data_IF_089276102297
#
_entry.id   IF_089276102297
#
_cell.length_a   1.000
_cell.length_b   1.000
_cell.length_c   1.000
_cell.angle_alpha   90.00
_cell.angle_beta   90.00
_cell.angle_gamma   90.00
#
_symmetry.space_group_name_H-M   'P 1'
#
loop_
_entity.id
_entity.type
_entity.pdbx_description
1 polymer ?
#
# COMPACT_ATOMS: atom_id res chain seq x y z
N UNK A 1 -4.82 -9.60 -40.70
CA UNK A 1 -4.39 -8.73 -40.58
C UNK A 1 -3.12 -7.91 -41.52
N UNK A 2 -2.00 -8.25 -41.35
CA UNK A 2 -0.75 -8.74 -42.29
C UNK A 2 -1.08 -9.44 -43.25
N UNK A 3 -1.08 -9.36 -44.37
CA UNK A 3 -0.59 -10.38 -45.10
C UNK A 3 0.18 -10.12 -45.90
N UNK A 4 1.70 -11.13 -46.23
CA UNK A 4 3.03 -10.91 -46.54
C UNK A 4 3.95 -9.51 -46.01
N UNK A 5 3.75 -9.72 -44.84
CA UNK A 5 4.35 -8.20 -43.86
C UNK A 5 3.80 -7.02 -44.09
N UNK A 6 2.33 -6.93 -45.09
CA UNK A 6 2.06 -5.68 -45.21
C UNK A 6 0.10 -5.91 -45.00
N UNK A 7 0.08 -4.51 -44.24
CA UNK A 7 -1.22 -4.07 -43.83
C UNK A 7 -2.46 -4.29 -44.63
N UNK A 8 -3.22 -5.36 -44.51
CA UNK A 8 -4.58 -5.58 -45.27
C UNK A 8 -5.76 -4.57 -44.93
N UNK A 9 -6.15 -3.48 -46.14
CA UNK A 9 -7.24 -2.34 -46.08
C UNK A 9 -8.35 -3.26 -45.36
N UNK A 10 -8.85 -2.42 -44.35
CA UNK A 10 -10.17 -2.79 -43.51
C UNK A 10 -11.13 -3.47 -44.55
N UNK A 11 -11.80 -3.19 -45.71
CA UNK A 11 -12.28 -3.45 -46.73
C UNK A 11 -12.00 -4.84 -47.09
N UNK A 12 -11.05 -5.12 -46.91
CA UNK A 12 -10.65 -6.49 -47.80
C UNK A 12 -10.92 -7.68 -46.55
N UNK A 13 -10.08 -7.31 -45.16
CA UNK A 13 -10.42 -8.28 -43.90
C UNK A 13 -11.95 -7.90 -43.47
N UNK A 14 -12.82 -7.04 -44.13
CA UNK A 14 -14.48 -7.01 -44.30
C UNK A 14 -15.07 -8.29 -44.98
N UNK A 15 -14.77 -8.24 -45.66
CA UNK A 15 -15.15 -8.96 -47.19
C UNK A 15 -14.95 -10.37 -46.75
N UNK A 16 -13.59 -10.59 -46.37
CA UNK A 16 -12.97 -12.13 -45.83
C UNK A 16 -13.56 -12.65 -44.87
N UNK A 17 -13.76 -11.62 -43.85
CA UNK A 17 -14.11 -12.46 -42.36
C UNK A 17 -15.69 -11.84 -41.95
N UNK A 18 -16.51 -11.18 -43.00
CA UNK A 18 -17.65 -10.63 -42.29
C UNK A 18 -17.78 -9.72 -41.14
N UNK A 19 -16.48 -8.88 -40.96
CA UNK A 19 -16.68 -7.93 -39.79
C UNK A 19 -17.39 -6.62 -39.81
N UNK A 20 -18.09 -6.31 -38.95
CA UNK A 20 -18.84 -5.20 -39.06
C UNK A 20 -17.95 -4.05 -39.10
N UNK A 21 -19.13 -2.92 -39.68
CA UNK A 21 -18.43 -1.43 -40.08
C UNK A 21 -18.07 -0.65 -38.43
N UNK A 22 -18.87 -1.35 -37.48
CA UNK A 22 -17.96 -0.38 -36.19
C UNK A 22 -16.70 -0.85 -35.64
N UNK A 23 -16.38 -1.94 -36.50
CA UNK A 23 -14.88 -2.18 -35.90
C UNK A 23 -13.78 -1.36 -36.63
N UNK A 24 -14.18 -0.29 -37.71
CA UNK A 24 -13.57 0.30 -38.65
C UNK A 24 -12.50 1.11 -37.69
N UNK A 25 -12.77 1.63 -36.34
CA UNK A 25 -12.01 2.47 -35.63
C UNK A 25 -11.32 1.73 -34.96
N UNK A 26 -11.00 0.73 -34.66
CA UNK A 26 -10.49 -0.28 -33.57
C UNK A 26 -9.73 -0.87 -34.58
N UNK A 27 -9.41 -1.23 -35.97
CA UNK A 27 -8.91 -1.61 -36.77
C UNK A 27 -7.86 -0.22 -37.35
N UNK A 28 -8.36 0.63 -37.39
CA UNK A 28 -7.50 2.27 -37.61
C UNK A 28 -6.34 2.21 -36.09
N UNK A 29 -6.50 1.97 -34.89
CA UNK A 29 -6.05 2.04 -33.66
C UNK A 29 -4.84 1.26 -33.61
N UNK A 30 -4.72 0.02 -33.98
CA UNK A 30 -4.29 -1.61 -34.27
C UNK A 30 -3.14 -0.78 -35.58
N UNK A 31 -3.85 -0.57 -36.55
CA UNK A 31 -2.57 0.16 -37.63
C UNK A 31 -1.99 1.40 -37.44
N UNK A 32 -2.39 2.63 -36.41
CA UNK A 32 -1.40 2.90 -36.11
C UNK A 32 -0.22 2.85 -35.05
N UNK A 33 -0.92 1.71 -34.30
CA UNK A 33 -0.13 1.40 -33.20
C UNK A 33 0.81 0.27 -33.94
N UNK A 34 1.17 -0.43 -34.57
CA UNK A 34 1.37 -1.20 -36.15
C UNK A 34 3.05 -0.49 -36.55
N UNK A 35 2.15 0.91 -37.23
CA UNK A 35 3.30 2.04 -37.37
C UNK A 35 4.21 2.57 -37.04
N UNK A 36 3.75 2.34 -35.69
CA UNK A 36 5.02 3.25 -34.44
C UNK A 36 6.07 2.20 -33.64
N UNK A 37 6.16 0.89 -34.27
CA UNK A 37 6.68 -0.15 -33.84
C UNK A 37 7.81 -0.41 -35.27
N UNK A 38 9.20 -0.13 -34.38
CA UNK A 38 10.09 -0.26 -35.28
C UNK A 38 10.07 -1.89 -35.16
N UNK A 39 11.14 -2.63 -36.36
CA UNK A 39 11.09 -4.15 -36.11
C UNK A 39 11.36 -5.03 -34.98
N UNK A 40 10.89 -5.30 -34.20
CA UNK A 40 10.98 -6.37 -33.50
C UNK A 40 12.22 -7.35 -33.50
N UNK A 41 13.75 -7.48 -32.45
CA UNK A 41 14.45 -8.23 -33.19
C UNK A 41 13.66 -9.31 -33.02
N UNK A 42 14.10 -10.05 -33.93
CA UNK A 42 13.74 -11.22 -34.74
C UNK A 42 12.93 -12.15 -33.52
N UNK A 43 11.50 -12.16 -33.04
CA UNK A 43 10.83 -12.87 -32.21
C UNK A 43 11.37 -14.23 -32.76
N UNK A 44 11.54 -15.04 -31.87
CA UNK A 44 12.09 -16.47 -32.09
C UNK A 44 10.67 -16.78 -31.95
N UNK A 45 10.33 -18.08 -32.96
CA UNK A 45 9.00 -18.44 -33.33
C UNK A 45 8.46 -18.95 -31.93
N UNK A 46 7.32 -18.13 -31.66
CA UNK A 46 6.86 -19.00 -30.33
C UNK A 46 6.43 -20.08 -30.22
N UNK A 47 7.08 -20.70 -29.84
CA UNK A 47 6.80 -22.07 -29.68
C UNK A 47 6.19 -22.23 -28.59
N UNK A 48 4.62 -23.27 -29.06
CA UNK A 48 3.86 -23.34 -28.40
C UNK A 48 4.38 -23.91 -27.38
N UNK A 49 4.01 -23.42 -25.87
CA UNK A 49 4.47 -24.07 -24.77
C UNK A 49 4.08 -25.27 -24.72
N UNK A 50 5.51 -25.94 -25.01
CA UNK A 50 5.62 -27.54 -24.63
C UNK A 50 4.30 -28.51 -23.68
N UNK A 51 4.40 -27.60 -22.45
CA UNK A 51 3.45 -27.97 -21.40
C UNK A 51 2.04 -27.15 -21.69
N UNK A 52 1.25 -27.89 -21.59
CA UNK A 52 -0.30 -27.32 -21.75
C UNK A 52 -0.76 -26.44 -20.51
N UNK A 53 -0.78 -25.10 -20.55
CA UNK A 53 -1.12 -24.42 -19.63
C UNK A 53 -2.38 -25.01 -18.86
N UNK A 54 -2.36 -25.36 -17.46
CA UNK A 54 -3.63 -25.36 -16.57
C UNK A 54 -4.71 -24.58 -17.17
N UNK A 55 -5.62 -24.94 -17.32
CA UNK A 55 -6.86 -23.62 -17.13
C UNK A 55 -7.28 -23.54 -16.15
N UNK A 56 -7.38 -22.24 -16.03
CA UNK A 56 -7.09 -21.27 -14.25
C UNK A 56 -9.58 -21.09 -14.82
N UNK A 57 -9.51 -21.37 -13.34
CA UNK A 57 -11.27 -22.26 -12.99
C UNK A 57 -12.25 -21.26 -13.80
N UNK A 58 -11.99 -20.10 -13.87
CA UNK A 58 -13.10 -19.33 -14.96
C UNK A 58 -12.57 -19.87 -16.45
N UNK A 59 -11.66 -20.08 -17.25
CA UNK A 59 -11.39 -20.69 -18.30
C UNK A 59 -12.25 -21.93 -18.21
N UNK A 60 -11.78 -22.60 -17.24
CA UNK A 60 -12.63 -24.21 -16.86
C UNK A 60 -14.11 -24.16 -16.71
N UNK A 61 -14.50 -23.08 -16.18
CA UNK A 61 -15.75 -22.87 -16.46
C UNK A 61 -16.48 -22.73 -17.41
N UNK A 62 -15.67 -21.97 -18.53
CA UNK A 62 -16.26 -20.97 -19.56
C UNK A 62 -16.26 -22.33 -21.20
N UNK A 63 -15.36 -23.21 -20.82
CA UNK A 63 -15.28 -24.17 -21.14
C UNK A 63 -15.85 -25.52 -20.98
N UNK A 64 -16.78 -25.55 -19.77
CA UNK A 64 -17.73 -26.43 -19.21
C UNK A 64 -18.81 -26.72 -20.47
N UNK A 65 -19.28 -27.24 -21.07
CA UNK A 65 -21.04 -27.28 -21.62
C UNK A 65 -22.28 -26.92 -21.25
N UNK A 66 -22.00 -27.01 -19.43
CA UNK A 66 -22.42 -26.72 -18.64
C UNK A 66 -22.25 -25.77 -17.61
N UNK A 67 -22.87 -24.79 -17.33
CA UNK A 67 -22.24 -23.89 -16.08
C UNK A 67 -22.81 -24.28 -14.83
N UNK A 68 -21.91 -24.46 -13.86
CA UNK A 68 -22.42 -24.64 -12.12
C UNK A 68 -24.17 -23.68 -11.95
N UNK A 69 -24.55 -24.10 -11.25
CA UNK A 69 -25.71 -23.81 -10.75
C UNK A 69 -25.14 -22.88 -9.75
N UNK A 70 -26.10 -21.40 -10.00
CA UNK A 70 -25.58 -20.10 -9.92
C UNK A 70 -23.98 -19.86 -9.89
N UNK A 71 -23.73 -19.87 -11.14
CA UNK A 71 -21.97 -19.83 -11.32
C UNK A 71 -21.69 -18.37 -10.75
N UNK A 72 -22.29 -17.40 -10.26
CA UNK A 72 -21.64 -16.03 -9.89
C UNK A 72 -21.43 -16.43 -8.37
N UNK A 73 -22.02 -17.43 -7.77
CA UNK A 73 -21.91 -17.85 -6.49
C UNK A 73 -20.66 -18.65 -6.00
N UNK A 74 -20.71 -19.42 -7.16
CA UNK A 74 -19.60 -20.32 -7.09
C UNK A 74 -18.29 -19.84 -7.50
N UNK A 75 -18.03 -19.09 -8.63
CA UNK A 75 -16.95 -18.10 -8.44
C UNK A 75 -16.50 -17.33 -7.21
N UNK A 76 -17.43 -16.55 -6.61
CA UNK A 76 -17.19 -16.08 -5.65
C UNK A 76 -16.66 -16.59 -4.78
N UNK A 77 -17.31 -17.79 -4.18
CA UNK A 77 -16.75 -18.67 -2.70
C UNK A 77 -15.84 -19.34 -3.26
N UNK A 78 -15.23 -19.38 -4.77
CA UNK A 78 -13.75 -20.16 -4.85
C UNK A 78 -12.82 -19.06 -5.15
N UNK A 79 -12.58 -17.46 -5.69
CA UNK A 79 -12.30 -16.59 -5.45
C UNK A 79 -12.18 -16.41 -4.12
N UNK A 80 -13.27 -16.04 -2.78
CA UNK A 80 -13.06 -16.38 -1.89
C UNK A 80 -11.76 -17.09 -1.01
N UNK A 81 -12.51 -18.57 -1.20
CA UNK A 81 -11.20 -19.50 -0.72
C UNK A 81 -10.12 -19.22 -1.17
N UNK A 82 -9.91 -18.60 -2.39
CA UNK A 82 -8.18 -18.66 -3.01
C UNK A 82 -7.75 -17.74 -2.05
N UNK A 83 -8.45 -16.72 -1.74
CA UNK A 83 -7.91 -15.22 -1.25
C UNK A 83 -7.94 -15.47 0.03
N UNK A 84 -8.18 -16.62 0.48
CA UNK A 84 -8.23 -16.59 2.12
C UNK A 84 -7.21 -18.10 2.39
N UNK A 85 -7.02 -18.73 1.65
CA UNK A 85 -5.63 -19.79 1.32
C UNK A 85 -4.64 -19.43 1.21
N UNK A 86 -4.56 -18.14 0.55
CA UNK A 86 -3.08 -17.89 0.45
C UNK A 86 -2.54 -16.16 1.01
N UNK A 87 -1.32 -16.18 1.88
CA UNK A 87 -0.97 -15.22 2.69
C UNK A 87 -1.01 -14.20 1.41
N UNK A 88 -1.30 -13.11 1.58
CA UNK A 88 -1.78 -11.87 0.60
C UNK A 88 0.01 -11.51 0.54
N UNK A 89 0.10 -10.96 -0.51
CA UNK A 89 1.54 -10.83 -1.51
C UNK A 89 2.08 -9.71 -0.82
N UNK A 90 1.45 -8.69 -0.33
CA UNK A 90 1.95 -7.57 0.29
C UNK A 90 2.77 -8.11 1.75
N UNK A 91 2.16 -8.86 2.24
CA UNK A 91 2.25 -9.41 3.96
C UNK A 91 3.89 -10.16 3.56
N UNK A 92 4.04 -10.81 2.54
CA UNK A 92 5.49 -11.92 1.96
C UNK A 92 6.37 -9.96 2.12
N UNK A 93 6.23 -9.41 1.38
CA UNK A 93 6.85 -8.60 1.04
C UNK A 93 7.55 -7.34 1.91
N UNK A 94 6.14 -7.17 2.88
CA UNK A 94 7.25 -7.03 4.19
C UNK A 94 7.90 -7.61 5.28
N UNK A 95 7.62 -8.94 5.59
CA UNK A 95 8.56 -10.21 5.71
C UNK A 95 9.67 -9.86 5.26
N UNK A 96 10.15 -9.95 3.83
CA UNK A 96 11.26 -9.86 3.10
C UNK A 96 12.05 -8.86 3.81
N UNK A 97 11.28 -7.20 3.64
CA UNK A 97 12.05 -6.12 3.99
C UNK A 97 12.41 -5.71 5.74
N UNK A 98 11.36 -6.78 6.50
CA UNK A 98 12.18 -7.08 7.83
C UNK A 98 12.75 -7.72 8.28
N UNK A 99 13.20 -8.37 7.07
CA UNK A 99 13.89 -9.92 7.28
C UNK A 99 13.43 -10.78 8.81
N UNK A 100 12.00 -11.20 8.72
CA UNK A 100 11.45 -11.55 9.52
C UNK A 100 10.06 -12.36 9.17
N UNK A 101 9.92 -13.12 9.19
CA UNK A 101 8.56 -13.77 9.16
C UNK A 101 7.89 -13.52 10.33
N UNK A 102 6.33 -13.27 9.82
CA UNK A 102 5.49 -12.63 10.98
C UNK A 102 3.97 -14.22 10.63
N UNK A 103 3.96 -14.70 12.12
CA UNK A 103 3.13 -15.49 12.38
C UNK A 103 1.71 -14.82 12.02
N UNK A 104 0.59 -15.75 12.11
CA UNK A 104 -1.01 -15.63 11.87
C UNK A 104 -1.31 -14.25 12.89
N UNK A 105 -1.20 -14.79 14.22
CA UNK A 105 -1.27 -14.01 15.30
C UNK A 105 -0.97 -12.87 15.25
N UNK A 106 0.38 -12.43 14.63
CA UNK A 106 0.63 -11.05 14.54
C UNK A 106 0.02 -9.89 13.66
N UNK A 107 -0.15 -11.14 11.95
CA UNK A 107 -0.81 -10.61 10.97
C UNK A 107 -2.15 -9.95 11.53
N UNK A 108 -3.05 -11.22 11.86
CA UNK A 108 -4.16 -10.60 12.73
C UNK A 108 -4.17 -9.70 13.87
N UNK A 109 -3.28 -9.50 14.30
CA UNK A 109 -2.84 -7.64 15.22
C UNK A 109 -3.04 -6.63 14.31
N UNK A 110 -1.90 -6.59 13.44
CA UNK A 110 -1.99 -5.70 12.43
C UNK A 110 -2.98 -5.42 12.00
N UNK A 111 -3.62 -6.64 11.43
CA UNK A 111 -5.22 -5.96 10.54
C UNK A 111 -6.60 -5.61 11.64
N UNK A 112 -6.19 -6.14 13.26
CA UNK A 112 -6.94 -5.21 14.12
C UNK A 112 -6.57 -3.93 14.16
N UNK A 113 -5.55 -3.38 14.44
CA UNK A 113 -4.63 -2.31 14.52
C UNK A 113 -5.69 -1.28 13.63
N UNK A 114 -5.35 -1.46 12.40
CA UNK A 114 -5.66 -1.07 10.86
C UNK A 114 -7.16 -1.13 10.85
N UNK A 115 -7.98 -1.83 11.23
CA UNK A 115 -9.74 -1.93 11.44
C UNK A 115 -10.31 -0.96 12.33
N UNK A 116 -9.61 -1.09 13.16
CA UNK A 116 -10.85 -0.53 14.76
C UNK A 116 -9.95 0.17 15.86
N UNK A 117 -9.01 0.82 15.27
CA UNK A 117 -8.07 1.67 16.63
C UNK A 117 -8.67 3.22 16.49
N UNK A 118 -9.34 3.79 15.48
CA UNK A 118 -9.60 4.80 15.21
C UNK A 118 -10.61 4.87 13.68
N UNK A 119 -11.93 6.30 14.38
CA UNK A 119 -12.76 6.64 12.98
C UNK A 119 -12.06 7.69 12.51
N UNK A 120 -11.05 7.80 12.40
CA UNK A 120 -10.37 9.21 11.67
C UNK A 120 -10.08 8.53 10.57
N UNK A 121 -10.56 9.04 9.44
CA UNK A 121 -10.51 8.21 8.26
C UNK A 121 -9.28 9.14 7.61
N UNK A 122 -8.82 10.16 7.84
CA UNK A 122 -7.05 9.96 7.28
C UNK A 122 -6.32 9.27 7.92
N UNK A 123 -6.47 8.97 9.15
CA UNK A 123 -5.77 8.24 10.04
C UNK A 123 -5.95 6.56 9.37
N UNK A 124 -6.74 6.16 8.87
CA UNK A 124 -7.35 5.13 8.51
C UNK A 124 -6.46 4.63 7.05
N UNK A 125 -6.74 5.67 6.18
CA UNK A 125 -6.41 5.72 4.98
C UNK A 125 -4.47 5.68 5.16
N UNK A 126 -4.07 6.70 5.97
CA UNK A 126 -2.19 6.53 6.10
C UNK A 126 -2.11 5.51 6.48
N UNK A 127 -2.93 4.59 8.04
CA UNK A 127 -2.43 3.33 7.89
C UNK A 127 -2.36 2.10 7.02
N UNK A 128 -3.83 2.40 5.97
CA UNK A 128 -3.76 1.30 4.77
C UNK A 128 -2.63 1.38 3.78
N UNK A 129 -2.30 2.68 3.48
CA UNK A 129 -1.42 3.43 2.27
C UNK A 129 -0.16 2.74 2.62
N UNK A 130 0.60 2.52 4.04
CA UNK A 130 1.86 2.31 4.59
C UNK A 130 1.27 1.01 4.55
N UNK A 131 0.08 -0.37 5.23
CA UNK A 131 0.36 -1.48 4.90
C UNK A 131 0.67 -1.98 3.64
N UNK A 132 -0.45 -1.68 2.84
CA UNK A 132 -0.46 -2.48 1.52
C UNK A 132 0.91 -1.48 0.15
N UNK A 133 1.60 -0.42 0.75
CA UNK A 133 2.76 -0.24 0.34
C UNK A 133 2.30 0.82 -1.02
N UNK A 134 1.34 1.35 -0.94
CA UNK A 134 0.66 2.30 -1.84
C UNK A 134 1.69 3.47 -2.13
N UNK A 135 2.45 4.01 -1.59
CA UNK A 135 3.18 5.15 -2.27
C UNK A 135 4.64 4.64 -3.09
N UNK A 136 4.08 5.44 -4.05
CA UNK A 136 5.13 5.40 -5.31
C UNK A 136 6.62 5.99 -4.96
N UNK A 137 7.53 5.31 -4.96
CA UNK A 137 8.92 5.43 -4.97
C UNK A 137 10.01 5.46 -5.87
N UNK A 138 11.01 6.15 -5.41
CA UNK A 138 12.14 6.51 -7.18
C UNK A 138 12.25 5.12 -7.49
N UNK A 139 12.62 3.98 -7.23
CA UNK A 139 12.84 2.97 -8.11
C UNK A 139 11.50 2.66 -8.52
N UNK A 140 10.69 2.59 -8.37
CA UNK A 140 9.17 2.51 -8.85
C UNK A 140 9.00 3.25 -10.02
N UNK A 141 8.88 4.56 -9.92
CA UNK A 141 8.98 5.93 -10.58
C UNK A 141 9.73 5.96 -12.14
N UNK A 142 11.54 5.42 -12.01
CA UNK A 142 12.26 5.14 -13.12
C UNK A 142 11.93 4.21 -13.88
N UNK A 143 11.30 3.13 -13.14
CA UNK A 143 10.64 2.05 -14.41
C UNK A 143 9.66 2.21 -15.06
N UNK A 144 8.66 3.50 -14.62
CA UNK A 144 8.29 3.67 -15.68
C UNK A 144 8.61 5.17 -16.54
N UNK A 145 9.61 5.86 -15.86
CA UNK A 145 10.43 6.52 -16.27
C UNK A 145 11.82 6.48 -16.50
N UNK A 146 12.53 5.84 -17.62
CA UNK A 146 14.19 5.57 -17.20
C UNK A 146 14.72 6.82 -17.38
N UNK A 147 14.17 8.30 -17.46
CA UNK A 147 15.22 9.87 -17.08
C UNK A 147 14.98 9.84 -15.36
N UNK A 148 13.93 9.50 -15.22
CA UNK A 148 13.91 9.79 -13.71
C UNK A 148 15.14 9.07 -12.90
N UNK A 149 15.81 9.79 -11.48
CA UNK A 149 16.77 8.95 -10.82
C UNK A 149 15.66 7.92 -9.91
N UNK A 150 16.29 6.96 -9.92
CA UNK A 150 15.92 6.08 -8.61
C UNK A 150 16.29 6.02 -6.98
N UNK A 151 17.31 7.51 -7.04
CA UNK A 151 17.73 7.37 -5.44
C UNK A 151 16.79 8.36 -4.92
N UNK A 152 16.69 7.96 -3.60
CA UNK A 152 15.87 8.26 -2.53
C UNK A 152 15.93 9.90 -2.09
N UNK A 153 14.60 9.93 -2.38
CA UNK A 153 14.15 11.84 -2.38
C UNK A 153 14.62 12.71 -1.00
N UNK A 154 15.59 11.91 0.30
CA UNK A 154 16.06 12.54 1.10
C UNK A 154 17.63 12.35 1.11
N UNK A 155 17.83 10.91 1.11
CA UNK A 155 19.75 10.67 1.60
C UNK A 155 20.25 10.87 -0.30
N UNK A 156 19.52 11.33 -0.90
CA UNK A 156 19.85 11.54 -2.56
C UNK A 156 21.63 10.58 -2.79
N UNK A 157 21.37 8.92 -2.28
CA UNK A 157 22.40 8.29 -1.81
C UNK A 157 22.22 6.87 -2.04
N UNK A 158 21.21 6.19 -1.81
CA UNK A 158 20.76 5.03 -2.01
C UNK A 158 19.13 4.62 -2.72
N UNK A 159 19.11 3.65 -3.59
CA UNK A 159 17.94 3.57 -4.07
C UNK A 159 16.52 3.55 -2.99
N UNK A 160 15.92 4.56 -3.36
CA UNK A 160 14.44 4.78 -2.85
C UNK A 160 13.55 3.45 -3.22
N UNK A 161 13.35 2.34 -2.14
CA UNK A 161 12.51 1.81 -2.06
C UNK A 161 11.96 1.84 -1.30
N UNK A 162 10.68 1.22 -0.78
CA UNK A 162 9.82 1.89 -0.10
C UNK A 162 9.90 1.37 1.25
N UNK A 163 10.70 -0.15 1.76
CA UNK A 163 11.53 -0.15 3.24
C UNK A 163 12.39 1.56 3.45
N UNK A 164 13.66 1.68 2.63
CA UNK A 164 14.18 2.82 2.67
C UNK A 164 13.36 3.86 2.71
N UNK A 165 12.69 4.44 2.28
CA UNK A 165 12.38 5.72 1.99
C UNK A 165 11.38 5.47 3.55
N UNK A 166 10.59 4.61 4.04
CA UNK A 166 9.74 4.50 5.31
C UNK A 166 10.98 4.50 6.74
N UNK A 167 11.98 3.88 6.53
CA UNK A 167 12.51 3.23 7.54
C UNK A 167 14.42 3.18 7.78
N UNK A 168 14.47 2.62 6.85
CA UNK A 168 16.80 2.69 6.76
C UNK A 168 17.13 3.87 6.40
N UNK A 169 16.61 4.83 5.60
CA UNK A 169 17.14 6.31 4.99
C UNK A 169 17.64 7.11 6.29
N UNK A 170 19.17 7.10 6.13
CA UNK A 170 20.20 7.84 7.45
C UNK A 170 19.19 9.17 7.13
N UNK A 171 18.57 9.85 7.10
CA UNK A 171 17.81 10.93 6.72
C UNK A 171 16.11 11.05 7.48
N UNK A 172 15.88 9.79 7.97
CA UNK A 172 14.88 9.44 8.46
C UNK A 172 14.68 8.28 9.98
N UNK A 173 16.10 8.08 10.24
CA UNK A 173 16.39 7.35 11.67
C UNK A 173 16.50 8.16 12.28
N UNK A 174 16.71 9.87 12.33
CA UNK A 174 16.75 10.70 13.49
C UNK A 174 15.64 11.22 13.80
N UNK A 175 14.09 10.91 12.61
CA UNK A 175 13.01 11.57 13.41
C UNK A 175 12.46 10.36 14.12
N UNK A 176 12.49 8.96 13.78
CA UNK A 176 11.84 7.94 14.34
C UNK A 176 12.81 7.77 15.68
N UNK A 177 13.90 8.46 15.53
CA UNK A 177 14.33 8.67 17.21
C UNK A 177 13.57 9.29 18.13
N UNK A 178 13.29 10.55 17.22
CA UNK A 178 12.77 11.45 18.34
C UNK A 178 11.55 10.80 18.51
N UNK A 179 10.67 10.22 17.62
CA UNK A 179 8.86 9.97 18.15
C UNK A 179 9.80 8.41 19.14
N UNK A 180 10.23 7.67 19.55
CA UNK A 180 10.50 6.87 20.03
C UNK A 180 10.15 7.61 21.30
N UNK A 181 11.77 8.27 21.60
CA UNK A 181 11.77 9.68 22.76
C UNK A 181 10.30 9.93 23.19
N UNK A 182 9.31 10.70 22.22
CA UNK A 182 8.01 11.01 22.32
C UNK A 182 7.39 9.88 23.44
N UNK A 183 7.16 8.66 22.57
CA UNK A 183 6.27 7.73 23.22
C UNK A 183 6.76 7.47 24.60
N UNK A 184 8.09 6.95 24.67
CA UNK A 184 8.65 6.86 26.32
C UNK A 184 8.75 7.87 27.09
N UNK A 185 8.32 9.08 26.47
CA UNK A 185 7.99 10.08 27.50
C UNK A 185 6.56 10.36 28.08
N UNK A 186 6.01 10.11 26.60
CA UNK A 186 4.16 10.06 27.05
C UNK A 186 3.95 9.15 27.97
N UNK A 187 4.21 7.77 27.78
CA UNK A 187 3.82 6.31 28.68
C UNK A 187 4.44 5.78 29.18
N UNK A 188 5.72 6.20 29.68
CA UNK A 188 7.20 5.27 30.60
C UNK A 188 7.33 4.03 30.26
N UNK A 189 7.15 3.82 28.57
CA UNK A 189 7.51 2.46 27.99
C UNK A 189 8.64 2.46 26.80
N UNK A 190 9.22 2.09 27.24
CA UNK A 190 10.23 1.80 25.91
C UNK A 190 10.14 1.36 25.14
N UNK A 191 9.60 1.53 23.91
CA UNK A 191 8.96 0.48 22.63
C UNK A 191 10.93 0.56 21.82
N UNK A 192 11.13 -0.86 21.87
CA UNK A 192 12.02 -1.24 20.65
C UNK A 192 11.92 -0.65 19.37
N UNK A 193 13.04 -0.22 18.56
CA UNK A 193 13.09 0.33 17.39
C UNK A 193 13.17 -0.26 16.37
N UNK A 194 12.12 -1.35 16.12
CA UNK A 194 11.66 -2.30 14.73
C UNK A 194 10.64 -1.28 13.90
N UNK A 195 11.00 -1.48 12.56
CA UNK A 195 9.96 -1.39 11.87
C UNK A 195 8.50 -1.64 12.19
N UNK A 196 8.44 -2.93 12.82
CA UNK A 196 6.91 -3.79 12.24
C UNK A 196 6.14 -3.09 12.98
N UNK A 197 6.83 -2.76 14.36
CA UNK A 197 6.35 -1.60 15.31
C UNK A 197 5.87 -0.58 14.66
N UNK A 198 6.90 0.33 14.83
CA UNK A 198 6.45 1.57 14.11
C UNK A 198 5.51 1.62 12.89
N UNK A 199 5.48 1.07 11.64
CA UNK A 199 5.04 1.30 10.61
C UNK A 199 3.53 0.11 10.39
N UNK A 200 3.41 -0.72 11.05
CA UNK A 200 2.45 -1.64 10.83
C UNK A 200 1.77 -1.68 12.52
N UNK A 201 2.26 -0.85 13.39
CA UNK A 201 1.47 -1.06 14.74
C UNK A 201 1.32 -2.27 15.56
N UNK A 202 2.31 -3.24 14.91
CA UNK A 202 2.34 -4.42 16.13
C UNK A 202 3.12 -4.55 17.44
N UNK A 203 2.50 -3.75 17.94
CA UNK A 203 2.69 -3.37 19.63
C UNK A 203 3.14 -4.51 20.67
N UNK A 204 4.22 -4.49 21.36
CA UNK A 204 4.66 -6.01 22.66
C UNK A 204 3.02 -6.10 23.41
N UNK A 205 3.01 -7.60 23.61
CA UNK A 205 1.71 -7.70 24.55
C UNK A 205 2.29 -7.19 25.90
N UNK A 206 1.67 -7.32 26.91
CA UNK A 206 1.63 -6.04 28.36
C UNK A 206 1.14 -4.97 28.34
N UNK A 207 1.24 -4.25 26.98
CA UNK A 207 1.17 -3.09 26.82
C UNK A 207 0.11 -2.23 28.01
N UNK A 208 -0.81 -1.53 28.85
CA UNK A 208 -2.04 -1.27 29.02
C UNK A 208 -2.65 -0.44 27.41
N UNK A 209 -4.15 -0.79 27.86
CA UNK A 209 -4.60 -0.14 26.56
C UNK A 209 -4.66 1.26 26.53
N UNK A 210 -4.36 2.41 27.52
CA UNK A 210 -4.38 3.72 27.45
C UNK A 210 -3.22 3.94 26.31
N UNK A 211 -1.92 3.04 27.19
CA UNK A 211 -0.54 3.36 26.40
C UNK A 211 -0.59 2.75 24.88
N UNK A 212 -1.32 1.64 24.92
CA UNK A 212 -1.83 1.39 23.39
C UNK A 212 -2.25 2.47 22.47
N UNK A 213 -2.99 2.98 23.08
CA UNK A 213 -4.21 3.69 22.47
C UNK A 213 -3.35 4.95 21.84
N UNK A 214 -2.22 5.93 22.79
CA UNK A 214 -1.53 6.75 22.47
C UNK A 214 -0.82 6.82 21.44
N UNK A 215 0.13 5.54 22.07
CA UNK A 215 0.97 4.92 20.72
C UNK A 215 0.92 4.91 19.49
N UNK A 216 -0.41 4.12 18.95
CA UNK A 216 -0.61 4.34 17.66
C UNK A 216 -1.06 5.54 17.01
N UNK A 217 -1.92 6.78 17.90
CA UNK A 217 -1.85 8.01 17.85
C UNK A 217 -0.72 8.64 17.26
N UNK A 218 0.78 8.47 17.71
CA UNK A 218 1.77 8.84 17.77
C UNK A 218 1.99 8.57 16.68
N UNK A 219 2.05 7.28 16.36
CA UNK A 219 2.97 6.53 15.40
C UNK A 219 1.95 6.63 13.84
N UNK A 220 0.91 6.72 14.01
CA UNK A 220 -0.05 7.41 12.42
C UNK A 220 0.37 8.78 12.28
N UNK A 221 0.76 9.44 13.20
CA UNK A 221 0.52 10.60 12.40
C UNK A 221 1.96 11.32 12.52
N UNK A 222 3.16 10.46 13.02
CA UNK A 222 4.67 10.09 12.38
C UNK A 222 4.26 9.89 11.11
N UNK A 223 3.36 8.87 10.53
CA UNK A 223 3.50 8.02 9.50
C UNK A 223 2.81 9.41 8.48
N UNK A 224 1.95 10.27 8.65
CA UNK A 224 1.32 11.09 8.37
C UNK A 224 1.85 12.08 7.74
N UNK A 225 2.89 12.70 8.84
CA UNK A 225 3.80 13.74 8.39
C UNK A 225 5.11 13.06 7.39
N UNK A 226 5.38 11.75 7.68
CA UNK A 226 5.67 11.31 6.50
C UNK A 226 5.38 11.27 5.32
N UNK A 227 4.21 11.15 4.94
CA UNK A 227 3.53 10.67 3.71
C UNK A 227 3.06 11.94 3.50
N UNK A 228 3.04 13.32 3.93
CA UNK A 228 2.51 14.81 3.60
C UNK A 228 3.56 15.15 3.16
N UNK A 229 5.27 14.79 3.51
CA UNK A 229 6.47 15.01 2.77
C UNK A 229 7.03 14.31 2.13
N UNK A 230 6.30 13.48 1.37
CA UNK A 230 6.92 11.88 1.11
C UNK A 230 7.85 12.17 0.00
N UNK A 231 7.67 13.40 -0.75
CA UNK A 231 8.92 13.82 -1.80
C UNK A 231 9.66 15.06 -1.86
N UNK A 232 9.86 15.15 -0.29
CA UNK A 232 10.12 16.30 0.23
C UNK A 232 11.88 15.92 0.69
N UNK A 233 12.80 16.49 0.34
CA UNK A 233 13.66 16.54 0.56
C UNK A 233 14.74 16.97 2.01
N UNK A 234 13.37 18.02 2.66
CA UNK A 234 13.26 18.67 4.02
C UNK A 234 13.60 17.85 4.93
N UNK A 235 14.12 17.53 6.08
CA UNK A 235 14.06 16.97 7.21
C UNK A 235 12.78 16.69 8.10
N UNK A 236 12.29 16.03 8.50
CA UNK A 236 10.99 16.16 9.26
C UNK A 236 11.32 16.56 10.37
N UNK A 237 10.11 17.18 11.19
CA UNK A 237 10.68 17.80 12.23
C UNK A 237 9.62 17.58 13.25
N UNK A 238 9.96 17.10 14.65
CA UNK A 238 8.99 16.23 16.06
C UNK A 238 8.24 17.38 15.94
N UNK A 239 8.65 18.87 16.18
CA UNK A 239 6.89 19.81 16.25
C UNK A 239 6.12 19.86 15.27
N UNK A 240 5.83 19.48 13.78
CA UNK A 240 5.56 19.13 13.34
C UNK A 240 4.58 18.10 13.19
N UNK A 241 5.17 17.46 13.94
CA UNK A 241 4.71 16.23 14.12
C UNK A 241 3.53 15.94 15.61
N UNK A 242 3.79 16.81 16.61
CA UNK A 242 3.40 17.31 17.94
C UNK A 242 2.46 17.93 17.57
N UNK A 243 1.89 18.90 16.26
CA UNK A 243 1.33 19.83 15.96
C UNK A 243 0.18 18.95 15.50
N UNK A 244 0.49 18.27 14.68
CA UNK A 244 -0.56 16.86 13.86
C UNK A 244 -1.41 16.02 14.89
N UNK A 245 -0.41 15.47 15.81
CA UNK A 245 -1.22 14.87 16.77
C UNK A 245 -2.43 15.51 17.89
N UNK A 246 -1.69 16.58 17.99
CA UNK A 246 -2.63 17.94 18.75
C UNK A 246 -3.87 18.21 17.81
N UNK A 247 -3.58 18.38 16.59
CA UNK A 247 -5.18 18.56 15.86
C UNK A 247 -5.89 17.37 15.72
N UNK A 248 -5.62 16.11 15.86
CA UNK A 248 -6.42 15.08 16.00
C UNK A 248 -6.77 14.75 16.97
N UNK A 249 -6.01 15.21 18.29
CA UNK A 249 -6.52 15.01 19.84
C UNK A 249 -7.82 15.89 19.68
N UNK A 250 -7.57 17.33 19.42
CA UNK A 250 -8.39 18.36 19.15
C UNK A 250 -10.11 18.04 18.54
N UNK A 251 -9.57 17.45 17.46
CA UNK A 251 -10.90 16.63 16.06
C UNK A 251 -11.16 15.88 17.19
N UNK A 252 -10.57 14.58 17.56
CA UNK A 252 -11.08 13.20 18.28
C UNK A 252 -12.47 14.23 19.85
N UNK A 253 -11.43 15.18 20.72
CA UNK A 253 -12.58 15.47 21.29
C UNK A 253 -14.12 16.25 20.65
N UNK A 254 -13.82 16.78 20.04
CA UNK A 254 -14.91 17.55 19.17
C UNK A 254 -15.79 16.40 18.70
N UNK A 255 -15.45 15.27 18.01
CA UNK A 255 -15.96 14.43 17.41
C UNK A 255 -16.93 13.64 18.56
N UNK A 256 -16.19 13.43 20.27
CA UNK A 256 -17.11 12.60 21.00
C UNK A 256 -17.92 13.35 21.70
N UNK A 257 -17.68 14.37 21.49
CA UNK A 257 -18.79 14.80 22.40
C UNK A 257 -20.39 14.98 21.83
N UNK A 258 -20.34 13.99 21.02
CA UNK A 258 -21.70 13.98 20.12
C UNK A 258 -21.97 12.57 20.21
N UNK A 259 -21.17 11.33 21.40
CA UNK A 259 -21.52 9.66 20.89
C UNK A 259 -21.30 9.85 22.30
N UNK A 260 -21.58 8.54 22.50
CA UNK A 260 -22.09 7.80 24.01
C UNK A 260 -20.50 6.79 24.77
N UNK A 261 -19.63 7.09 24.09
CA UNK A 261 -18.30 6.70 24.58
C UNK A 261 -17.43 7.39 25.08
N UNK A 262 -17.76 9.30 25.69
CA UNK A 262 -16.69 9.96 25.93
C UNK A 262 -15.64 9.74 27.21
N UNK A 263 -15.90 8.87 27.73
CA UNK A 263 -14.87 8.51 28.96
C UNK A 263 -13.74 8.02 29.05
N UNK A 264 -13.52 6.82 28.20
CA UNK A 264 -13.01 6.58 27.46
C UNK A 264 -11.58 6.98 27.25
N UNK A 265 -11.70 8.10 26.18
CA UNK A 265 -10.97 8.96 25.60
C UNK A 265 -9.84 9.79 26.35
N UNK A 266 -11.00 10.65 27.20
CA UNK A 266 -9.81 11.72 27.92
C UNK A 266 -9.12 11.21 28.74
N UNK A 267 -9.21 9.97 29.46
CA UNK A 267 -8.05 9.56 30.19
C UNK A 267 -7.30 8.82 29.64
N UNK A 268 -7.30 8.23 28.43
CA UNK A 268 -6.15 8.15 27.71
C UNK A 268 -5.51 9.41 27.15
N UNK A 269 -5.84 10.38 26.85
CA UNK A 269 -5.08 11.66 26.61
C UNK A 269 -4.46 12.45 27.60
N UNK A 270 -4.92 12.14 29.06
CA UNK A 270 -3.99 12.30 30.19
C UNK A 270 -2.57 13.09 30.26
N UNK A 271 -2.17 11.78 30.24
CA UNK A 271 -0.46 11.72 29.73
C UNK A 271 0.21 12.59 28.58
N UNK A 272 -0.61 12.53 27.56
CA UNK A 272 -0.35 13.77 26.80
C UNK A 272 -0.44 14.88 27.07
N UNK A 273 -1.29 15.65 27.81
CA UNK A 273 -1.62 16.57 28.13
C UNK A 273 -0.88 17.26 29.10
N UNK A 274 -0.41 16.56 29.81
CA UNK A 274 0.95 16.48 30.99
C UNK A 274 1.74 16.82 30.38
N UNK A 275 2.51 16.25 29.22
CA UNK A 275 3.46 16.21 28.06
C UNK A 275 3.51 17.75 27.52
N UNK A 276 2.48 18.00 27.01
CA UNK A 276 2.12 18.98 26.07
C UNK A 276 2.40 20.29 26.57
N UNK A 277 1.87 20.18 28.22
CA UNK A 277 1.45 21.69 28.96
C UNK A 277 2.92 21.75 29.38
N UNK A 278 4.20 21.26 29.13
CA UNK A 278 5.14 21.50 29.66
C UNK A 278 6.21 21.92 27.94
N UNK A 279 5.94 21.33 26.68
CA UNK A 279 6.43 21.86 25.38
C UNK A 279 5.96 23.03 24.92
N UNK A 280 4.48 23.53 25.86
CA UNK A 280 4.02 24.90 25.20
C UNK A 280 4.52 26.18 26.21
N UNK A 281 5.22 25.73 27.34
CA UNK A 281 5.66 26.99 27.62
C UNK A 281 7.73 26.73 27.47
#
# INVERSE_FOLDING_TARGET
>A
ILTNDKLCPFKQLQAKHNIPDSLCFSYLQIQSWLRKQKPPPALEPLTPPQQERHLSILEALCTQGKPPSKPVSFLYHDIIHKLNSAKPKFTLVWELDFQQELDEQQWSKIFKANRKLTLCTTHIEVSRKVLYQWHLVPTSLQRFNPHKSDLCWRCQAYPGMVYHVWWTCAKIIPFWTQISNLIRDITQIDLPMQPERYLLHLLPLGIPKSAQYLMYHVLISALQAISKNWLSSHPLTLASCIKAIETTRKYKIMARKAGPQAHLGETAWNSWNIFYSRVEK
#
